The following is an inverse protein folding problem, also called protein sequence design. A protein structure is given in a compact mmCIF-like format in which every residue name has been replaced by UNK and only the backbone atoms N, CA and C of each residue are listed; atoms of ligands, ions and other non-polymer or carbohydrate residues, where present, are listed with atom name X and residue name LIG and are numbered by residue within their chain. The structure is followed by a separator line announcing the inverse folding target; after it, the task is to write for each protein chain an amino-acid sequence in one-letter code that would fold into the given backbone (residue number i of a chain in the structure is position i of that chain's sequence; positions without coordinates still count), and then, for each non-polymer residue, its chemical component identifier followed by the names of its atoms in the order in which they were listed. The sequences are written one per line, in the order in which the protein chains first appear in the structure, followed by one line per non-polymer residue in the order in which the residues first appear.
data_IF_991536582275
#
_entry.id   IF_991536582275
#
_cell.length_a   1.000
_cell.length_b   1.000
_cell.length_c   1.000
_cell.angle_alpha   90.00
_cell.angle_beta   90.00
_cell.angle_gamma   90.00
#
_symmetry.space_group_name_H-M   'P 1'
#
loop_
_entity.id
_entity.type
_entity.pdbx_description
1 polymer ?
#
# COMPACT_ATOMS: atom_id res chain seq x y z
N UNK A 1 49.11 -20.19 48.27
CA UNK A 1 47.78 -19.61 48.84
C UNK A 1 47.22 -18.94 47.36
N UNK A 2 46.61 -19.16 46.66
CA UNK A 2 46.20 -18.56 45.16
C UNK A 2 45.50 -17.33 45.55
N UNK A 3 45.71 -16.33 44.47
CA UNK A 3 44.74 -15.22 44.30
C UNK A 3 44.73 -14.63 42.81
N UNK A 4 44.05 -15.12 42.09
CA UNK A 4 43.65 -14.95 40.57
C UNK A 4 43.60 -13.29 40.45
N UNK A 5 44.54 -12.99 39.04
CA UNK A 5 44.32 -11.76 38.62
C UNK A 5 43.17 -11.96 37.47
N UNK A 6 42.13 -11.19 38.13
CA UNK A 6 40.88 -10.85 37.36
C UNK A 6 40.69 -10.84 35.89
N UNK A 7 40.24 -11.09 34.97
CA UNK A 7 39.38 -10.93 34.17
C UNK A 7 39.27 -9.39 33.58
N UNK A 8 40.54 -9.19 32.54
CA UNK A 8 40.34 -7.77 31.65
C UNK A 8 40.41 -7.87 30.19
N UNK A 9 40.42 -8.81 29.69
CA UNK A 9 40.56 -9.72 28.44
C UNK A 9 39.23 -9.71 27.32
N UNK A 10 38.15 -9.33 28.11
CA UNK A 10 36.61 -9.14 27.53
C UNK A 10 36.39 -7.87 27.25
N UNK A 11 36.87 -6.75 27.69
CA UNK A 11 36.26 -5.03 27.00
C UNK A 11 36.36 -4.88 25.99
N UNK A 12 37.43 -5.73 24.92
CA UNK A 12 37.73 -5.52 23.74
C UNK A 12 36.61 -5.73 22.34
N UNK A 13 35.94 -6.90 22.86
CA UNK A 13 34.71 -7.89 22.02
C UNK A 13 33.26 -7.22 21.95
N UNK A 14 33.31 -5.83 22.75
CA UNK A 14 31.97 -5.23 23.25
C UNK A 14 31.64 -4.03 22.19
N UNK A 15 32.21 -3.60 21.22
CA UNK A 15 32.16 -2.26 20.39
C UNK A 15 31.97 -2.73 18.90
N UNK A 16 31.70 -3.81 18.40
CA UNK A 16 31.35 -4.59 17.31
C UNK A 16 29.92 -4.06 16.62
N UNK A 17 29.13 -3.46 17.65
CA UNK A 17 27.78 -3.76 17.41
C UNK A 17 27.22 -2.27 16.86
N UNK A 18 28.23 -1.53 16.43
CA UNK A 18 27.97 -0.34 15.74
C UNK A 18 26.97 -0.32 14.53
N UNK A 19 25.28 -0.40 14.08
CA UNK A 19 25.26 0.64 13.53
C UNK A 19 24.12 -0.99 12.10
N UNK A 20 22.99 -1.10 12.49
CA UNK A 20 22.54 -1.97 11.69
C UNK A 20 21.80 -0.81 10.91
N UNK A 21 22.23 -0.41 9.94
CA UNK A 21 21.60 0.92 9.05
C UNK A 21 20.25 0.33 8.39
N UNK A 22 19.19 0.52 9.53
CA UNK A 22 17.85 0.40 8.59
C UNK A 22 17.38 1.05 7.60
N UNK A 23 17.91 0.53 6.49
CA UNK A 23 17.80 1.25 4.92
C UNK A 23 15.62 1.45 5.37
N UNK A 24 15.25 2.08 5.37
CA UNK A 24 13.92 2.73 5.71
C UNK A 24 13.20 2.36 4.64
N UNK A 25 12.60 1.26 3.60
CA UNK A 25 11.80 1.31 2.81
C UNK A 25 11.11 2.13 2.55
N UNK A 26 11.01 3.37 1.46
CA UNK A 26 9.92 4.02 1.42
C UNK A 26 8.74 3.13 0.77
N UNK A 27 8.28 2.24 1.90
CA UNK A 27 6.98 1.39 0.98
C UNK A 27 5.66 2.59 0.90
N UNK A 28 5.37 2.37 -0.43
CA UNK A 28 4.50 3.33 -1.15
C UNK A 28 3.36 3.16 -0.24
N UNK A 29 2.91 3.58 0.75
CA UNK A 29 1.59 3.50 1.74
C UNK A 29 0.37 3.30 0.18
N UNK A 30 -0.01 1.97 0.11
CA UNK A 30 -1.16 2.02 -0.78
C UNK A 30 -2.55 2.51 0.26
N UNK A 31 -3.45 2.96 0.44
CA UNK A 31 -4.69 3.30 1.13
C UNK A 31 -6.02 2.91 0.10
N UNK A 32 -6.52 1.59 0.73
CA UNK A 32 -7.51 1.08 0.68
C UNK A 32 -8.74 1.90 1.33
N UNK A 33 -9.59 2.49 0.17
CA UNK A 33 -11.43 2.67 0.95
C UNK A 33 -12.23 1.48 0.04
N UNK A 34 -13.22 1.68 1.23
CA UNK A 34 -14.32 1.00 1.05
C UNK A 34 -16.02 1.76 0.92
N UNK A 35 -15.74 3.17 1.35
CA UNK A 35 -16.57 4.01 1.49
C UNK A 35 -17.68 3.86 -0.11
N UNK A 36 -17.14 3.78 -1.06
CA UNK A 36 -18.05 3.68 -2.25
C UNK A 36 -18.47 1.59 -2.78
N UNK A 37 -19.88 1.99 -2.41
CA UNK A 37 -20.76 0.30 -2.47
C UNK A 37 -21.49 0.46 -3.70
N UNK A 38 -21.81 1.16 -4.51
CA UNK A 38 -22.48 1.05 -5.87
C UNK A 38 -21.84 1.49 -7.23
N UNK A 39 -22.42 0.99 -8.05
CA UNK A 39 -22.22 1.52 -9.54
C UNK A 39 -23.23 2.65 -9.93
N UNK A 40 -22.87 3.87 -10.80
CA UNK A 40 -24.09 4.37 -11.58
C UNK A 40 -24.49 3.67 -12.53
N UNK A 41 -23.09 3.12 -13.92
CA UNK A 41 -23.57 2.28 -14.41
C UNK A 41 -22.98 0.89 -14.51
N UNK A 42 -23.47 -0.28 -14.46
CA UNK A 42 -22.79 -1.56 -14.45
C UNK A 42 -22.02 -2.16 -16.06
N UNK A 43 -21.34 -0.92 -16.89
CA UNK A 43 -20.50 -0.86 -17.86
C UNK A 43 -19.04 -1.20 -17.15
N UNK A 44 -17.81 -1.70 -17.96
CA UNK A 44 -16.91 -1.56 -18.09
C UNK A 44 -16.13 -0.59 -18.53
N UNK A 45 -15.11 -0.21 -17.52
CA UNK A 45 -14.38 0.92 -17.89
C UNK A 45 -13.59 1.09 -19.01
N UNK A 46 -13.50 2.09 -20.21
CA UNK A 46 -12.88 2.46 -20.91
C UNK A 46 -11.45 2.61 -20.39
N UNK A 47 -10.19 3.02 -21.51
CA UNK A 47 -9.10 3.27 -21.13
C UNK A 47 -9.01 4.24 -20.65
N UNK A 48 -8.56 4.79 -19.61
CA UNK A 48 -8.54 6.27 -19.53
C UNK A 48 -9.98 6.95 -18.50
N UNK A 49 -10.88 6.03 -18.68
CA UNK A 49 -12.21 6.51 -18.59
C UNK A 49 -11.97 7.34 -16.98
N UNK A 50 -12.56 7.90 -16.08
CA UNK A 50 -12.82 8.07 -14.57
C UNK A 50 -13.69 6.84 -14.00
N UNK A 51 -13.29 6.39 -13.50
CA UNK A 51 -14.28 5.69 -12.80
C UNK A 51 -14.45 5.51 -11.13
N UNK A 52 -14.21 6.76 -10.76
CA UNK A 52 -14.75 7.18 -9.93
C UNK A 52 -14.38 9.08 -9.89
N UNK A 53 -15.46 10.06 -9.69
CA UNK A 53 -15.15 11.22 -9.68
C UNK A 53 -14.51 12.07 -8.14
N UNK A 54 -14.19 12.86 -7.82
CA UNK A 54 -13.92 13.73 -6.99
C UNK A 54 -15.43 13.47 -6.02
N UNK A 55 -15.57 13.26 -4.46
CA UNK A 55 -16.69 13.56 -3.88
C UNK A 55 -17.91 12.83 -4.19
N UNK A 56 -17.92 11.93 -5.57
CA UNK A 56 -19.13 10.81 -5.47
C UNK A 56 -19.16 9.53 -5.04
N UNK A 57 -19.87 9.04 -4.20
CA UNK A 57 -20.30 7.85 -3.51
C UNK A 57 -20.50 6.55 -3.89
N UNK A 58 -20.34 6.86 -5.70
CA UNK A 58 -20.64 5.96 -6.18
C UNK A 58 -19.99 5.37 -7.59
N UNK A 59 -19.22 4.38 -8.26
CA UNK A 59 -18.73 4.11 -9.24
C UNK A 59 -19.43 4.48 -10.40
N UNK A 60 -18.67 4.91 -11.49
CA UNK A 60 -19.53 5.12 -12.43
C UNK A 60 -19.42 4.21 -13.47
N UNK A 61 -18.26 3.46 -13.45
CA UNK A 61 -18.15 1.82 -14.03
C UNK A 61 -17.39 0.96 -13.21
N UNK A 62 -17.46 -0.78 -13.60
CA UNK A 62 -16.63 -1.04 -13.19
C UNK A 62 -15.13 -1.07 -13.83
N UNK A 63 -14.13 -1.13 -13.15
CA UNK A 63 -12.78 -1.47 -13.72
C UNK A 63 -12.38 -3.03 -14.12
N UNK A 64 -12.01 -3.42 -14.85
CA UNK A 64 -11.65 -4.79 -15.10
C UNK A 64 -10.61 -6.07 -14.02
N UNK A 65 -11.09 -6.73 -14.24
CA UNK A 65 -10.09 -7.55 -12.95
C UNK A 65 -8.73 -7.42 -12.53
N UNK A 66 -8.16 -7.03 -13.49
CA UNK A 66 -6.68 -7.00 -13.39
C UNK A 66 -6.56 -5.12 -13.47
N UNK A 67 -7.09 -4.65 -13.19
CA UNK A 67 -7.36 -3.15 -12.95
C UNK A 67 -7.47 -2.64 -11.32
N UNK A 68 -7.28 -1.53 -10.79
CA UNK A 68 -7.87 -0.84 -9.59
C UNK A 68 -8.12 0.26 -10.01
N UNK A 69 -8.89 0.72 -9.53
CA UNK A 69 -9.72 2.02 -9.26
C UNK A 69 -9.06 3.12 -8.44
N UNK A 70 -8.08 4.03 -9.03
CA UNK A 70 -7.00 4.46 -8.51
C UNK A 70 -6.53 5.89 -8.55
N UNK A 71 -6.46 6.53 -7.73
CA UNK A 71 -6.06 8.44 -7.58
C UNK A 71 -4.57 8.30 -6.39
N UNK A 72 -4.08 9.71 -7.16
CA UNK A 72 -3.12 10.48 -6.00
C UNK A 72 -4.12 10.62 -4.72
N UNK A 73 -4.72 10.63 -4.18
CA UNK A 73 -4.85 10.83 -3.72
C UNK A 73 -7.02 10.92 -3.11
N UNK A 74 -7.55 10.96 -1.74
CA UNK A 74 -8.75 10.96 -1.46
C UNK A 74 -9.75 11.82 -2.30
N UNK A 75 -9.67 13.02 -2.33
CA UNK A 75 -9.80 14.21 -3.21
C UNK A 75 -9.35 14.60 -4.46
N UNK A 76 -8.73 13.30 -5.90
CA UNK A 76 -8.74 13.32 -6.71
C UNK A 76 -9.75 12.36 -7.55
N UNK A 77 -9.70 12.78 -8.86
CA UNK A 77 -10.44 11.64 -10.47
C UNK A 77 -9.63 10.15 -9.70
N UNK A 78 -10.19 9.23 -9.61
CA UNK A 78 -9.61 7.95 -9.50
C UNK A 78 -9.60 7.15 -11.29
N UNK A 79 -8.69 6.50 -11.50
CA UNK A 79 -8.75 5.74 -12.88
C UNK A 79 -8.28 4.45 -12.69
N UNK A 80 -8.52 3.65 -13.59
CA UNK A 80 -8.30 2.09 -13.85
C UNK A 80 -7.06 2.29 -14.07
N UNK A 81 -6.18 1.34 -13.82
CA UNK A 81 -5.09 1.32 -13.73
C UNK A 81 -4.47 -0.24 -12.84
N UNK A 82 -3.13 -0.80 -13.74
CA UNK A 82 -2.95 -1.81 -13.26
C UNK A 82 -1.70 -1.52 -11.97
N UNK A 83 -0.95 -0.57 -11.49
CA UNK A 83 -0.77 -0.28 -10.12
C UNK A 83 -1.92 0.08 -9.18
N UNK A 84 -1.09 -1.15 -8.12
CA UNK A 84 -2.00 -1.55 -6.68
C UNK A 84 -1.03 -0.25 -5.74
N UNK A 85 -0.75 0.88 -5.96
CA UNK A 85 -0.08 2.30 -5.49
C UNK A 85 -1.02 3.41 -5.38
N UNK A 86 -1.15 4.07 -4.36
CA UNK A 86 -1.29 4.90 -3.98
C UNK A 86 -3.06 5.29 -3.28
N UNK A 87 -4.18 6.01 -3.49
CA UNK A 87 -5.44 5.71 -3.04
C UNK A 87 -6.10 5.37 -3.78
N UNK A 88 -7.03 3.83 -3.66
CA UNK A 88 -7.51 2.90 -4.19
C UNK A 88 -8.59 2.43 -3.43
N UNK A 89 -9.78 2.75 -4.76
CA UNK A 89 -10.73 2.08 -3.85
C UNK A 89 -11.39 0.88 -4.33
N UNK A 90 -11.89 0.10 -3.29
CA UNK A 90 -12.34 -1.49 -2.92
C UNK A 90 -13.13 -0.97 -3.86
N UNK A 91 -13.84 -2.08 -5.17
CA UNK A 91 -15.19 -2.29 -5.87
C UNK A 91 -15.98 -3.36 -5.07
N UNK A 92 -17.03 -3.23 -5.35
CA UNK A 92 -17.80 -4.02 -4.56
C UNK A 92 -18.02 -5.32 -5.88
N UNK A 93 -18.64 -6.75 -5.67
CA UNK A 93 -18.08 -7.48 -6.44
C UNK A 93 -17.00 -8.13 -7.38
N UNK A 94 -15.67 -7.58 -6.66
CA UNK A 94 -14.50 -7.51 -7.15
C UNK A 94 -13.81 -9.37 -6.59
N UNK A 95 -14.98 -10.50 -6.60
CA UNK A 95 -13.95 -11.62 -6.68
C UNK A 95 -12.97 -11.72 -6.87
N UNK A 96 -12.07 -11.21 -6.31
CA UNK A 96 -10.40 -12.02 -6.80
C UNK A 96 -10.30 -13.76 -6.41
N UNK A 97 -10.71 -14.19 -7.48
CA UNK A 97 -10.34 -16.02 -7.53
C UNK A 97 -11.13 -16.64 -6.46
N UNK A 98 -12.23 -17.24 -6.89
CA UNK A 98 -12.06 -18.67 -6.02
C UNK A 98 -11.44 -19.73 -6.65
#
# INVERSE_FOLDING_TARGET
MKWQASGNLLVVGLMLHAGALQARSLTKRSFSDQSVRGYLTERTCWWNEICKEEFQTLFRCKCPLWSFCRSPGRYYNAFCTMTGTGYIWTQPDRNWGS
#
